data_IF_166538622977
#
_entry.id   IF_166538622977
#
_cell.length_a   1.000
_cell.length_b   1.000
_cell.length_c   1.000
_cell.angle_alpha   90.00
_cell.angle_beta   90.00
_cell.angle_gamma   90.00
#
_symmetry.space_group_name_H-M   'P 1'
#
loop_
_entity.id
_entity.type
_entity.pdbx_description
1 polymer ?
#
# COMPACT_ATOMS: atom_id res chain seq x y z
N UNK A 1 0.63 -8.63 34.87
CA UNK A 1 1.13 -9.47 33.72
C UNK A 1 0.20 -8.99 32.88
N UNK A 2 -1.12 -9.42 33.32
CA UNK A 2 -2.50 -9.37 32.42
C UNK A 2 -3.05 -8.37 31.54
N UNK A 3 -2.17 -6.92 32.83
CA UNK A 3 -2.67 -5.64 33.04
C UNK A 3 -2.68 -4.65 31.74
N UNK A 4 -0.23 -5.05 31.10
CA UNK A 4 0.26 -4.66 30.27
C UNK A 4 -0.23 -5.34 28.73
N UNK A 5 -0.40 -6.86 29.15
CA UNK A 5 -0.92 -7.57 27.84
C UNK A 5 -2.38 -6.91 27.57
N UNK A 6 -3.50 -6.60 28.42
CA UNK A 6 -4.39 -5.56 27.75
C UNK A 6 -4.25 -4.48 27.18
N UNK A 7 -3.23 -3.56 28.46
CA UNK A 7 -3.06 -1.72 27.38
C UNK A 7 -2.29 -2.30 26.23
N UNK A 8 -1.39 -3.47 25.67
CA UNK A 8 -0.76 -3.37 24.38
C UNK A 8 -1.72 -3.89 23.24
N UNK A 9 -2.94 -5.30 23.91
CA UNK A 9 -4.18 -5.27 22.89
C UNK A 9 -4.51 -3.98 22.35
N UNK A 10 -4.66 -3.41 23.62
CA UNK A 10 -6.08 -2.25 23.55
C UNK A 10 -5.22 -1.01 22.68
N UNK A 11 -4.10 -0.72 22.69
CA UNK A 11 -3.48 0.09 21.49
C UNK A 11 -3.22 -0.40 20.85
N UNK A 12 -3.12 -1.79 20.29
CA UNK A 12 -3.42 -2.51 18.46
C UNK A 12 -5.00 -2.20 17.99
N UNK A 13 -6.05 -2.54 18.89
CA UNK A 13 -7.25 -2.82 18.27
C UNK A 13 -7.66 -1.23 18.34
N UNK A 14 -7.22 -0.19 19.15
CA UNK A 14 -7.33 1.13 18.82
C UNK A 14 -6.72 1.56 17.75
N UNK A 15 -5.55 1.38 17.04
CA UNK A 15 -5.13 1.91 16.02
C UNK A 15 -5.87 1.11 14.91
N UNK A 16 -6.09 0.02 14.99
CA UNK A 16 -7.08 -0.67 13.81
C UNK A 16 -8.49 -0.46 13.63
N UNK A 17 -8.82 -0.31 14.36
CA UNK A 17 -10.19 0.56 14.41
C UNK A 17 -10.39 2.27 14.07
N UNK A 18 -9.52 3.10 14.62
CA UNK A 18 -9.04 4.37 13.31
C UNK A 18 -8.83 4.50 12.84
N UNK A 19 -7.84 3.60 11.86
CA UNK A 19 -7.68 3.09 10.77
C UNK A 19 -8.57 2.72 10.01
N UNK A 20 -9.60 1.98 10.37
CA UNK A 20 -10.90 1.28 9.31
C UNK A 20 -12.24 2.43 9.46
N UNK A 21 -12.13 3.23 10.52
CA UNK A 21 -13.13 4.24 10.64
C UNK A 21 -12.75 5.31 10.08
N UNK A 22 -11.82 5.89 10.23
CA UNK A 22 -11.07 7.30 9.20
C UNK A 22 -11.08 6.92 7.83
N UNK A 23 -10.53 5.74 6.98
CA UNK A 23 -10.22 5.31 6.03
C UNK A 23 -12.13 5.20 5.63
N UNK A 24 -13.02 4.34 6.03
CA UNK A 24 -14.32 4.43 5.84
C UNK A 24 -15.38 5.89 5.37
N UNK A 25 -14.88 6.48 6.63
CA UNK A 25 -15.39 8.21 6.41
C UNK A 25 -14.57 8.52 5.56
N UNK A 26 -13.77 8.67 4.91
CA UNK A 26 -12.93 9.44 4.52
C UNK A 26 -13.72 8.85 2.61
N UNK A 27 -13.94 7.27 2.73
CA UNK A 27 -14.39 6.75 0.86
C UNK A 27 -15.48 6.11 1.33
N UNK A 28 -17.04 7.42 1.50
CA UNK A 28 -18.43 6.95 2.33
C UNK A 28 -18.74 6.15 1.18
N UNK A 29 -18.59 6.32 -0.01
CA UNK A 29 -18.92 5.69 -1.08
C UNK A 29 -18.83 4.41 -1.94
N UNK A 30 -17.52 4.14 -1.32
CA UNK A 30 -16.85 2.89 -1.42
C UNK A 30 -17.97 2.07 0.13
N UNK A 31 -17.77 2.90 0.93
CA UNK A 31 -18.28 1.99 2.46
C UNK A 31 -20.11 1.52 2.14
N UNK A 32 -20.65 2.52 1.46
CA UNK A 32 -22.22 1.90 1.38
C UNK A 32 -22.20 1.01 0.04
N UNK A 33 -21.40 0.96 -0.79
CA UNK A 33 -21.30 0.24 -1.58
C UNK A 33 -20.71 -1.67 -1.21
N UNK A 34 -20.14 -1.60 -0.29
CA UNK A 34 -19.50 -2.33 0.31
C UNK A 34 -21.03 -2.98 1.21
N UNK A 35 -21.67 -2.21 2.38
CA UNK A 35 -22.67 -2.92 3.01
C UNK A 35 -23.75 -2.95 2.58
N UNK A 36 -24.16 -2.77 1.11
CA UNK A 36 -24.80 -3.26 0.39
C UNK A 36 -24.53 -4.34 -0.46
N UNK A 37 -23.25 -5.04 -0.45
CA UNK A 37 -22.18 -5.86 -1.15
C UNK A 37 -22.80 -7.27 0.37
N UNK A 38 -22.81 -6.81 1.03
CA UNK A 38 -22.80 -7.56 2.58
C UNK A 38 -24.66 -8.21 2.84
N UNK A 39 -25.40 -7.27 1.89
CA UNK A 39 -26.53 -7.53 1.98
C UNK A 39 -27.69 -7.15 2.69
N UNK A 40 -27.14 -5.63 3.32
CA UNK A 40 -27.48 -4.90 3.82
C UNK A 40 -28.56 -4.04 3.09
N UNK A 41 -30.06 -3.81 3.38
CA UNK A 41 -30.94 -2.62 2.30
C UNK A 41 -30.81 -1.66 1.88
N UNK A 42 -30.88 -1.55 0.24
CA UNK A 42 -30.36 -0.13 -0.06
C UNK A 42 -30.79 1.35 0.48
N UNK A 43 -32.00 1.15 0.92
CA UNK A 43 -32.57 1.81 2.18
C UNK A 43 -31.83 2.32 3.51
N UNK A 44 -31.14 1.51 3.91
CA UNK A 44 -30.63 1.47 4.93
C UNK A 44 -28.94 1.81 4.68
N UNK A 45 -27.94 1.09 3.83
CA UNK A 45 -26.89 1.51 3.33
C UNK A 45 -26.43 2.59 3.90
N UNK A 46 -27.11 3.86 3.14
CA UNK A 46 -26.80 4.87 3.47
C UNK A 46 -26.62 5.15 5.35
N UNK A 47 -27.83 4.67 6.16
CA UNK A 47 -27.32 4.94 7.73
C UNK A 47 -25.88 4.34 8.00
N UNK A 48 -25.66 2.77 7.84
CA UNK A 48 -24.72 1.59 8.24
C UNK A 48 -23.61 2.46 7.41
N UNK A 49 -23.50 3.12 6.13
CA UNK A 49 -21.95 4.00 5.98
C UNK A 49 -21.75 4.98 7.05
N UNK A 50 -22.69 5.71 7.85
CA UNK A 50 -22.22 6.18 8.99
C UNK A 50 -22.39 6.05 9.98
N UNK A 51 -23.15 4.85 10.40
CA UNK A 51 -22.97 5.01 11.77
C UNK A 51 -21.67 3.62 12.29
N UNK A 52 -21.59 2.64 11.27
CA UNK A 52 -20.35 1.87 11.06
C UNK A 52 -18.88 2.39 11.55
N UNK A 53 -18.68 3.45 10.81
CA UNK A 53 -17.53 4.23 10.82
C UNK A 53 -17.42 4.93 12.16
N UNK A 54 -18.35 5.36 12.66
CA UNK A 54 -18.31 6.00 13.79
C UNK A 54 -18.56 5.37 15.23
N UNK A 55 -18.85 3.91 15.11
CA UNK A 55 -18.85 3.12 16.17
C UNK A 55 -17.32 2.49 15.86
N UNK A 56 -16.82 1.95 14.99
CA UNK A 56 -15.29 2.03 15.27
C UNK A 56 -14.28 2.88 15.79
N UNK A 57 -14.58 4.36 15.25
CA UNK A 57 -14.05 5.25 15.71
C UNK A 57 -14.65 5.52 17.27
N UNK A 58 -15.54 5.03 17.78
CA UNK A 58 -15.86 5.45 18.71
C UNK A 58 -15.13 4.27 19.92
N UNK A 59 -15.39 3.11 19.34
CA UNK A 59 -14.39 2.18 20.01
C UNK A 59 -13.06 2.65 20.21
N UNK A 60 -12.29 3.17 19.14
CA UNK A 60 -10.93 3.39 19.33
C UNK A 60 -10.97 4.24 20.46
N UNK A 61 -11.68 5.36 20.61
CA UNK A 61 -11.55 6.01 21.40
C UNK A 61 -11.85 5.54 23.28
N UNK A 62 -12.52 4.39 23.38
CA UNK A 62 -13.34 3.96 24.87
C UNK A 62 -11.88 2.66 24.80
N UNK A 63 -11.03 2.78 24.07
CA UNK A 63 -9.76 1.32 24.40
C UNK A 63 -8.71 2.12 25.15
N UNK A 64 -8.92 3.36 24.85
CA UNK A 64 -7.34 4.26 25.27
C UNK A 64 -7.53 4.74 26.75
N UNK A 65 -8.51 5.33 27.26
CA UNK A 65 -8.76 5.68 28.96
C UNK A 65 -9.10 4.25 29.45
N UNK A 66 -8.14 3.82 30.96
CA UNK A 66 -7.96 2.62 31.15
C UNK A 66 -9.72 2.66 32.25
N UNK A 67 -10.63 4.00 32.58
CA UNK A 67 -11.77 3.27 32.94
C UNK A 67 -13.10 3.32 31.83
N UNK A 68 -12.70 3.50 30.59
CA UNK A 68 -13.65 3.23 29.05
C UNK A 68 -13.48 1.80 28.98
N UNK A 69 -11.78 1.02 28.98
CA UNK A 69 -11.79 -0.03 28.43
C UNK A 69 -11.98 -0.92 28.12
N UNK A 70 -13.23 -1.76 29.25
CA UNK A 70 -13.78 -2.40 29.56
C UNK A 70 -14.95 -2.28 28.14
N UNK A 71 -15.37 -1.50 28.30
CA UNK A 71 -16.37 -0.86 27.17
C UNK A 71 -15.81 -0.98 26.02
N UNK A 72 -14.97 -0.58 25.26
CA UNK A 72 -13.75 -0.40 25.07
C UNK A 72 -13.73 -2.18 23.95
N UNK A 73 -12.89 -2.91 24.72
CA UNK A 73 -12.48 -4.13 24.75
C UNK A 73 -14.43 -4.79 24.36
N UNK A 74 -15.34 -4.76 25.16
CA UNK A 74 -16.63 -5.55 24.56
C UNK A 74 -16.73 -4.92 23.24
N UNK A 75 -17.19 -3.67 22.77
CA UNK A 75 -17.01 -2.95 21.84
C UNK A 75 -17.14 -3.65 20.74
N UNK A 76 -15.21 -3.65 20.65
CA UNK A 76 -14.12 -4.41 19.58
C UNK A 76 -14.97 -5.63 19.37
N UNK A 77 -15.33 -6.82 20.74
CA UNK A 77 -15.21 -7.83 20.10
C UNK A 77 -16.84 -7.94 19.38
N UNK A 78 -18.06 -7.07 19.73
CA UNK A 78 -19.21 -7.22 18.91
C UNK A 78 -18.97 -6.61 17.57
N UNK A 79 -18.12 -5.54 17.29
CA UNK A 79 -17.87 -5.29 15.81
C UNK A 79 -16.92 -6.49 15.07
N UNK A 80 -16.30 -6.97 15.83
CA UNK A 80 -15.52 -8.20 14.63
C UNK A 80 -16.51 -9.01 14.89
N UNK A 81 -17.09 -9.09 15.81
CA UNK A 81 -17.97 -10.47 15.54
C UNK A 81 -19.03 -10.38 14.36
N UNK A 82 -19.75 -9.14 14.86
CA UNK A 82 -20.64 -8.84 13.57
C UNK A 82 -19.74 -8.97 11.89
N UNK A 83 -18.89 -8.47 12.01
CA UNK A 83 -17.86 -8.02 11.02
C UNK A 83 -17.55 -9.80 10.34
N UNK A 84 -17.47 -10.61 10.92
CA UNK A 84 -17.32 -11.89 11.20
C UNK A 84 -18.07 -13.03 10.93
N UNK A 85 -19.34 -12.51 11.23
CA UNK A 85 -20.63 -12.87 10.78
C UNK A 85 -20.83 -12.91 9.88
N UNK A 86 -20.99 -11.59 9.09
CA UNK A 86 -20.90 -11.14 7.85
C UNK A 86 -20.53 -11.48 6.88
N UNK A 87 -18.52 -11.53 7.06
CA UNK A 87 -18.35 -12.25 6.00
C UNK A 87 -18.55 -13.76 5.91
N UNK A 88 -18.50 -14.82 6.94
CA UNK A 88 -18.98 -16.25 7.22
C UNK A 88 -20.33 -16.15 6.56
N UNK A 89 -21.29 -15.25 6.57
CA UNK A 89 -22.28 -15.63 5.36
C UNK A 89 -22.53 -15.65 4.46
N UNK A 90 -21.59 -14.67 3.86
CA UNK A 90 -21.30 -13.93 2.70
C UNK A 90 -20.69 -15.25 1.85
N UNK A 91 -19.72 -15.85 2.57
CA UNK A 91 -19.04 -17.09 2.12
C UNK A 91 -19.53 -17.98 1.75
N UNK A 92 -20.42 -18.63 2.51
CA UNK A 92 -21.27 -19.63 2.89
C UNK A 92 -22.46 -19.50 1.88
N UNK A 93 -22.65 -18.24 1.14
CA UNK A 93 -23.51 -18.19 -0.02
C UNK A 93 -22.89 -18.40 -1.21
N UNK A 94 -21.52 -18.50 -1.23
CA UNK A 94 -20.89 -18.35 -1.97
C UNK A 94 -20.25 -17.56 -3.08
N UNK A 95 -20.81 -16.03 -2.29
CA UNK A 95 -20.38 -14.48 -2.66
C UNK A 95 -19.12 -14.11 -1.69
N UNK A 96 -18.02 -13.63 -2.72
CA UNK A 96 -16.43 -12.76 -2.09
C UNK A 96 -16.69 -11.58 -2.63
N UNK A 97 -17.34 -10.64 -1.92
CA UNK A 97 -17.46 -9.50 -2.20
C UNK A 97 -16.38 -8.49 -1.46
N UNK A 98 -16.18 -7.44 -2.45
CA UNK A 98 -14.70 -6.77 -2.56
C UNK A 98 -14.56 -5.91 -0.66
N UNK A 99 -14.06 -6.97 -0.01
CA UNK A 99 -13.86 -5.90 1.66
C UNK A 99 -13.20 -4.73 1.62
N UNK A 100 -13.88 -3.50 1.48
CA UNK A 100 -13.33 -2.39 1.90
C UNK A 100 -13.48 -1.50 3.25
N UNK A 101 -12.34 -2.85 3.93
CA UNK A 101 -12.15 -3.22 5.43
C UNK A 101 -11.34 -1.78 6.06
N UNK A 102 -10.74 -1.41 5.28
CA UNK A 102 -9.78 -0.46 4.91
C UNK A 102 -10.13 1.04 3.72
N UNK A 103 -11.05 1.08 3.53
CA UNK A 103 -11.52 1.72 2.12
C UNK A 103 -11.12 1.26 1.11
N UNK A 104 -10.22 1.98 0.12
CA UNK A 104 -9.18 2.17 -1.20
C UNK A 104 -8.16 1.54 -0.56
N UNK A 105 -6.87 1.73 0.34
CA UNK A 105 -6.34 1.09 0.86
C UNK A 105 -5.89 -0.68 0.82
N UNK A 106 -7.09 -0.93 0.97
CA UNK A 106 -7.54 -2.26 0.94
C UNK A 106 -8.56 -3.02 0.67
N UNK A 107 -8.56 -3.19 -1.04
CA UNK A 107 -9.80 -3.93 -1.35
C UNK A 107 -9.40 -5.14 -1.82
N UNK A 108 -9.87 -6.56 -1.13
CA UNK A 108 -9.82 -7.76 -1.84
C UNK A 108 -10.85 -8.43 -1.30
N UNK A 109 -11.19 -9.74 -2.18
CA UNK A 109 -11.92 -10.20 -1.97
C UNK A 109 -12.20 -10.93 -0.57
N UNK A 110 -13.51 -11.02 0.19
CA UNK A 110 -13.39 -11.49 1.53
C UNK A 110 -12.97 -12.83 0.99
N UNK A 111 -12.29 -13.75 2.01
CA UNK A 111 -11.82 -15.34 2.43
C UNK A 111 -11.52 -15.15 3.60
N UNK A 112 -11.28 -16.39 3.59
CA UNK A 112 -11.04 -17.42 4.69
C UNK A 112 -9.73 -16.61 5.69
N UNK A 113 -8.78 -16.01 4.66
CA UNK A 113 -7.95 -14.86 5.52
C UNK A 113 -8.56 -14.06 6.37
N UNK A 114 -9.75 -13.36 5.94
CA UNK A 114 -9.97 -12.31 6.70
C UNK A 114 -10.97 -12.81 7.72
N UNK A 115 -11.20 -13.89 7.74
CA UNK A 115 -11.77 -14.51 9.35
C UNK A 115 -10.83 -14.20 10.03
N UNK A 116 -9.75 -15.22 9.34
CA UNK A 116 -8.32 -15.79 10.60
C UNK A 116 -8.15 -14.38 11.34
N UNK A 117 -7.77 -12.96 10.32
CA UNK A 117 -7.70 -11.83 10.91
C UNK A 117 -8.40 -11.35 12.12
N UNK A 118 -9.63 -11.73 11.58
CA UNK A 118 -10.71 -10.86 13.26
C UNK A 118 -10.78 -11.76 14.07
N UNK A 119 -10.07 -13.06 13.68
CA UNK A 119 -9.85 -13.78 14.96
C UNK A 119 -9.26 -13.96 16.08
N UNK A 120 -7.94 -13.81 14.98
CA UNK A 120 -6.80 -12.85 16.01
C UNK A 120 -6.98 -11.77 16.79
N UNK A 121 -7.28 -10.59 16.13
CA UNK A 121 -8.02 -9.42 16.70
C UNK A 121 -9.31 -9.78 17.63
N UNK A 122 -9.99 -10.26 17.67
CA UNK A 122 -10.57 -11.35 19.09
C UNK A 122 -10.45 -11.49 19.53
N UNK A 123 -9.29 -12.40 19.98
CA UNK A 123 -8.31 -12.86 20.81
C UNK A 123 -7.75 -11.76 21.37
N UNK A 124 -7.47 -10.86 20.59
CA UNK A 124 -6.60 -9.69 21.34
C UNK A 124 -8.44 -8.73 22.19
N UNK A 125 -9.41 -8.96 21.76
CA UNK A 125 -10.22 -8.10 22.35
C UNK A 125 -10.84 -9.14 23.65
N UNK A 126 -10.57 -10.30 23.48
CA UNK A 126 -11.07 -10.90 24.90
C UNK A 126 -9.81 -10.67 25.73
N UNK A 127 -8.40 -10.22 25.44
CA UNK A 127 -7.32 -10.07 26.28
C UNK A 127 -7.75 -8.75 27.15
N UNK A 128 -7.92 -7.90 26.25
CA UNK A 128 -8.63 -6.87 26.80
C UNK A 128 -9.89 -6.83 27.78
N UNK A 129 -11.05 -7.46 27.51
CA UNK A 129 -12.00 -7.99 28.15
C UNK A 129 -11.98 -8.76 29.77
N UNK A 130 -10.69 -9.39 29.45
CA UNK A 130 -10.09 -10.31 30.53
C UNK A 130 -9.71 -9.36 31.40
N UNK A 131 -8.53 -8.53 30.92
CA UNK A 131 -8.07 -7.37 31.76
C UNK A 131 -8.66 -6.15 32.75
N UNK A 132 -9.90 -6.43 31.84
CA UNK A 132 -10.94 -4.78 32.37
C UNK A 132 -11.75 -5.49 33.78
N UNK A 133 -12.25 -7.14 33.31
CA UNK A 133 -13.11 -7.91 34.33
C UNK A 133 -12.12 -7.93 35.23
N UNK A 134 -10.76 -8.32 35.30
CA UNK A 134 -10.06 -8.40 36.29
C UNK A 134 -9.58 -7.11 37.23
N UNK A 135 -10.24 -5.68 36.54
CA UNK A 135 -10.48 -4.53 37.83
C UNK A 135 -8.96 -3.98 37.17
N UNK A 136 -8.16 -4.64 36.30
CA UNK A 136 -6.92 -3.94 36.09
C UNK A 136 -7.23 -2.22 35.38
N UNK A 137 -6.50 -1.31 35.91
CA UNK A 137 -7.40 0.07 35.43
C UNK A 137 -6.06 0.92 34.68
N UNK A 138 -4.83 0.30 34.21
CA UNK A 138 -3.15 0.47 33.99
C UNK A 138 -3.60 1.33 32.78
N UNK A 139 -3.50 2.78 32.67
CA UNK A 139 -4.28 3.24 32.21
C UNK A 139 -3.03 4.14 30.99
N UNK A 140 -3.34 4.06 29.65
CA UNK A 140 -1.94 4.70 28.54
C UNK A 140 -2.26 6.62 28.99
N UNK A 141 -3.35 6.78 29.05
CA UNK A 141 -3.62 7.82 29.83
C UNK A 141 -2.86 8.82 31.30
N UNK A 142 -2.81 7.66 31.44
CA UNK A 142 -2.31 8.18 32.94
C UNK A 142 -0.71 7.59 33.24
N UNK A 143 0.03 6.70 32.26
CA UNK A 143 0.82 6.68 31.90
C UNK A 143 1.54 8.03 31.44
N UNK A 144 0.42 8.81 30.46
CA UNK A 144 0.83 9.98 29.80
C UNK A 144 1.14 11.14 31.03
N UNK A 145 0.48 10.97 31.95
CA UNK A 145 0.87 12.04 32.64
C UNK A 145 1.78 12.26 33.93
N UNK A 146 2.89 10.52 33.91
CA UNK A 146 3.78 10.53 34.35
C UNK A 146 4.98 10.65 33.72
N UNK A 147 4.91 10.99 32.40
CA UNK A 147 6.19 11.03 31.48
C UNK A 147 6.95 12.44 31.52
N UNK A 148 7.98 12.43 31.79
CA UNK A 148 9.03 13.84 31.46
C UNK A 148 8.58 14.31 29.97
N UNK A 149 8.77 15.58 29.78
CA UNK A 149 8.42 16.53 28.76
C UNK A 149 9.62 15.76 27.35
N UNK A 150 10.71 15.26 27.79
CA UNK A 150 10.89 14.84 27.06
C UNK A 150 11.10 13.21 26.39
N UNK A 151 10.48 12.70 27.45
CA UNK A 151 9.79 10.82 26.83
C UNK A 151 8.54 11.40 26.15
N UNK A 152 7.36 12.67 26.80
CA UNK A 152 6.59 12.82 25.88
C UNK A 152 6.73 12.99 24.18
N UNK A 153 7.58 14.14 23.83
CA UNK A 153 8.35 14.13 22.61
C UNK A 153 8.71 13.09 22.09
N UNK A 154 9.62 12.55 22.80
CA UNK A 154 10.39 11.05 21.83
C UNK A 154 9.49 9.87 21.50
N UNK A 155 8.59 9.95 22.61
CA UNK A 155 7.54 8.58 22.10
C UNK A 155 6.39 9.27 21.36
N UNK A 156 5.90 10.40 21.88
CA UNK A 156 5.13 10.94 20.44
C UNK A 156 6.22 11.67 18.99
N UNK A 157 7.35 11.88 19.13
CA UNK A 157 8.05 11.11 17.71
C UNK A 157 8.20 10.10 17.55
N UNK A 158 8.32 9.16 17.59
CA UNK A 158 8.32 8.07 17.66
C UNK A 158 6.67 7.11 16.79
N UNK A 159 5.97 7.61 17.58
CA UNK A 159 4.88 7.43 16.82
C UNK A 159 4.01 7.86 15.92
N UNK A 160 4.88 9.24 15.37
CA UNK A 160 4.51 10.25 14.22
C UNK A 160 5.29 9.63 13.28
N UNK A 161 6.89 9.04 13.73
CA UNK A 161 7.79 8.47 12.94
C UNK A 161 7.23 7.26 12.36
N UNK A 162 6.40 6.04 12.98
CA UNK A 162 6.34 5.18 12.68
C UNK A 162 4.99 5.58 11.40
N UNK A 163 3.67 6.88 11.88
CA UNK A 163 3.17 6.44 11.14
C UNK A 163 3.35 7.36 9.67
N UNK A 164 4.52 8.04 9.49
CA UNK A 164 4.88 8.17 8.63
C UNK A 164 5.62 7.36 7.80
N UNK A 165 6.52 6.47 8.29
CA UNK A 165 6.61 5.50 7.69
C UNK A 165 5.60 4.09 7.11
N UNK A 166 4.52 4.35 7.76
CA UNK A 166 3.55 3.35 7.71
C UNK A 166 2.57 4.28 6.25
N UNK A 167 2.47 5.30 6.27
CA UNK A 167 2.09 5.78 5.28
C UNK A 167 2.85 5.61 3.67
N UNK A 168 3.54 6.04 3.92
CA UNK A 168 5.26 6.37 3.15
C UNK A 168 5.01 4.83 2.33
N UNK A 169 5.41 3.84 3.26
CA UNK A 169 5.20 2.54 2.76
C UNK A 169 4.19 2.37 1.98
N UNK A 170 3.06 2.57 2.79
CA UNK A 170 1.42 1.79 1.95
C UNK A 170 1.23 2.79 0.52
N UNK A 171 2.00 4.02 0.57
CA UNK A 171 2.02 5.20 -0.06
C UNK A 171 2.68 4.27 -1.55
N UNK A 172 3.96 3.76 -1.37
CA UNK A 172 4.49 3.39 -2.32
C UNK A 172 4.56 1.86 -3.10
N UNK A 173 3.92 0.96 -1.94
CA UNK A 173 3.35 0.03 -2.38
C UNK A 173 1.92 -0.24 -3.56
N UNK A 174 1.05 0.97 -2.99
CA UNK A 174 -0.07 1.61 -4.06
C UNK A 174 0.76 2.09 -5.67
N UNK A 175 1.59 2.66 -5.25
CA UNK A 175 2.52 3.29 -6.64
C UNK A 175 2.85 1.86 -7.57
N UNK A 176 3.31 1.39 -6.92
CA UNK A 176 4.11 0.47 -7.13
C UNK A 176 2.99 -0.61 -8.11
N UNK A 177 2.40 -1.14 -7.51
CA UNK A 177 0.78 -2.06 -7.89
C UNK A 177 0.44 -1.01 -8.92
N UNK A 178 0.36 0.27 -8.70
CA UNK A 178 -0.55 0.78 -10.11
C UNK A 178 0.54 1.18 -11.93
N UNK A 179 1.61 1.29 -11.56
CA UNK A 179 2.58 0.91 -12.20
C UNK A 179 2.84 -0.33 -12.83
N UNK A 180 2.90 -1.58 -11.97
CA UNK A 180 2.44 -2.92 -12.51
C UNK A 180 1.51 -3.31 -13.08
N UNK A 181 -0.06 -2.41 -12.56
CA UNK A 181 -0.73 -2.90 -13.79
C UNK A 181 -1.04 -1.81 -15.40
N UNK A 182 -0.04 -0.94 -15.47
CA UNK A 182 0.29 -0.49 -16.53
C UNK A 182 0.76 -1.41 -18.03
N UNK A 183 1.84 -1.74 -17.01
CA UNK A 183 3.25 -2.30 -17.66
C UNK A 183 2.31 -3.74 -17.98
N UNK A 184 1.52 -4.48 -17.41
CA UNK A 184 0.94 -5.84 -18.03
C UNK A 184 0.07 -5.45 -19.27
N UNK A 185 -0.75 -4.11 -19.12
CA UNK A 185 -1.75 -3.55 -20.02
C UNK A 185 -0.69 -3.72 -21.25
N UNK A 186 0.35 -2.77 -20.98
CA UNK A 186 0.94 -2.66 -22.49
C UNK A 186 1.54 -3.89 -22.85
N UNK A 187 2.12 -4.48 -22.63
CA UNK A 187 2.43 -6.15 -22.40
C UNK A 187 1.45 -6.86 -23.15
N UNK A 188 -0.04 -6.66 -22.63
CA UNK A 188 -0.87 -7.32 -23.29
C UNK A 188 -1.42 -6.93 -24.50
N UNK A 189 -1.28 -5.69 -24.73
CA UNK A 189 -1.18 -5.00 -25.68
C UNK A 189 -0.66 -5.44 -26.70
N UNK A 190 0.50 -5.23 -26.84
CA UNK A 190 1.85 -5.64 -27.66
C UNK A 190 2.02 -7.30 -28.30
N UNK A 191 1.24 -7.83 -27.11
CA UNK A 191 1.34 -9.49 -27.18
C UNK A 191 -0.10 -9.58 -28.20
N UNK A 192 -1.13 -8.41 -28.21
CA UNK A 192 -2.02 -8.74 -28.81
C UNK A 192 -2.01 -8.40 -30.79
N UNK A 193 -1.06 -7.11 -30.70
CA UNK A 193 -0.45 -5.89 -31.88
C UNK A 193 0.09 -7.34 -32.38
N UNK A 194 1.45 -8.11 -32.12
CA UNK A 194 1.95 -9.20 -32.44
C UNK A 194 1.46 -10.29 -32.99
N UNK A 195 0.24 -10.99 -32.56
CA UNK A 195 -1.05 -11.85 -32.82
C UNK A 195 -2.08 -11.45 -34.19
N UNK A 196 -1.94 -9.75 -34.13
CA UNK A 196 -2.60 -9.44 -35.68
C UNK A 196 -1.57 -9.38 -36.63
N UNK A 197 -0.38 -9.89 -36.30
CA UNK A 197 1.01 -9.44 -37.72
C UNK A 197 1.26 -7.71 -37.67
N UNK A 198 0.92 -7.18 -36.69
CA UNK A 198 1.03 -5.66 -36.28
C UNK A 198 2.72 -6.03 -35.31
N UNK A 199 4.05 -6.18 -36.02
CA UNK A 199 5.38 -5.64 -35.31
C UNK A 199 5.60 -4.38 -35.26
N UNK A 200 5.53 -3.89 -33.84
CA UNK A 200 6.13 -2.85 -32.89
C UNK A 200 7.68 -2.89 -33.53
N UNK A 201 8.18 -1.88 -34.69
CA UNK A 201 9.46 -1.55 -34.44
C UNK A 201 9.91 -1.16 -33.42
N UNK A 202 11.11 -2.06 -32.88
CA UNK A 202 11.49 -1.56 -31.57
C UNK A 202 12.59 -0.41 -31.68
N UNK A 203 11.74 0.93 -31.54
CA UNK A 203 12.34 2.27 -31.49
C UNK A 203 14.24 1.87 -31.10
N UNK A 204 14.16 1.07 -30.11
CA UNK A 204 15.76 1.03 -29.14
C UNK A 204 16.39 0.70 -30.05
N UNK A 205 16.24 0.17 -31.38
CA UNK A 205 17.35 -0.19 -32.85
C UNK A 205 18.04 1.42 -32.73
N UNK A 206 19.21 1.66 -32.21
CA UNK A 206 20.04 2.86 -32.61
C UNK A 206 20.18 2.50 -34.09
N UNK A 207 19.92 3.27 -35.41
CA UNK A 207 20.34 3.10 -36.36
C UNK A 207 21.60 2.49 -36.59
N UNK A 208 22.47 1.62 -36.75
CA UNK A 208 24.03 1.17 -36.82
C UNK A 208 24.31 2.30 -38.00
N UNK A 209 24.60 3.56 -36.54
CA UNK A 209 25.60 4.64 -37.51
C UNK A 209 27.00 4.46 -37.84
N UNK A 210 27.70 4.17 -38.48
CA UNK A 210 28.66 3.67 -38.80
C UNK A 210 28.96 2.46 -40.27
N UNK A 211 30.24 2.28 -40.35
CA UNK A 211 30.52 0.97 -41.13
C UNK A 211 30.77 0.04 -39.94
N UNK A 212 30.71 -1.10 -39.80
CA UNK A 212 30.66 -2.93 -39.18
C UNK A 212 32.38 -2.56 -39.03
N UNK A 213 33.04 -3.07 -37.89
CA UNK A 213 34.35 -3.44 -37.98
C UNK A 213 35.34 -4.14 -38.55
N UNK A 214 35.99 -4.28 -39.49
CA UNK A 214 36.65 -4.97 -40.31
C UNK A 214 36.12 -4.62 -41.88
N UNK A 215 35.18 -4.03 -41.94
CA UNK A 215 34.81 -2.79 -43.26
C UNK A 215 35.83 -2.09 -43.90
N UNK A 216 36.23 -2.14 -44.56
CA UNK A 216 37.32 -1.07 -45.61
C UNK A 216 37.00 0.24 -45.93
N UNK A 217 37.89 1.26 -44.81
CA UNK A 217 37.59 2.37 -44.87
C UNK A 217 37.68 3.28 -46.39
N UNK A 218 36.33 4.13 -46.41
CA UNK A 218 36.00 4.50 -47.51
C UNK A 218 37.16 5.65 -47.75
N UNK A 219 37.84 6.03 -48.94
CA UNK A 219 38.11 6.71 -49.34
C UNK A 219 38.02 8.21 -49.10
N UNK A 220 38.51 9.07 -48.85
CA UNK A 220 37.71 10.39 -48.87
C UNK A 220 39.20 11.63 -49.20
N UNK A 221 39.08 12.51 -49.61
CA UNK A 221 39.77 14.17 -49.38
C UNK A 221 39.42 15.14 -49.25
N UNK A 222 39.66 15.66 -48.37
CA UNK A 222 39.44 16.60 -47.30
C UNK A 222 40.65 17.78 -47.23
N UNK A 223 40.59 19.36 -47.38
CA UNK A 223 41.73 20.30 -46.93
C UNK A 223 42.26 20.05 -45.59
N UNK A 224 42.99 20.18 -45.29
CA UNK A 224 43.62 20.29 -43.72
C UNK A 224 43.38 21.94 -43.37
N UNK A 225 44.31 22.16 -42.18
CA UNK A 225 44.32 23.38 -41.32
C UNK A 225 44.58 24.90 -42.81
N UNK A 226 45.63 24.18 -43.33
CA UNK A 226 46.19 25.10 -44.28
C UNK A 226 45.90 25.48 -45.33
N UNK A 227 44.80 24.73 -45.60
CA UNK A 227 43.87 24.59 -47.06
C UNK A 227 44.29 23.79 -47.96
N UNK A 228 45.66 22.69 -48.11
CA UNK A 228 46.04 21.66 -48.94
C UNK A 228 45.48 20.79 -48.54
N UNK A 229 45.13 20.00 -50.17
CA UNK A 229 44.30 18.85 -50.27
C UNK A 229 45.32 17.74 -49.54
N UNK A 230 44.08 16.89 -48.59
CA UNK A 230 44.76 15.92 -47.57
C UNK A 230 43.83 14.46 -48.01
N UNK A 231 44.28 13.41 -48.35
CA UNK A 231 43.67 11.71 -48.84
C UNK A 231 43.80 10.94 -47.40
N UNK A 232 42.91 10.30 -47.50
CA UNK A 232 43.27 8.75 -46.31
C UNK A 232 44.50 8.41 -46.86
N UNK A 233 44.41 8.12 -47.78
CA UNK A 233 46.28 7.57 -48.41
C UNK A 233 47.17 8.22 -47.60
N UNK A 234 47.08 9.43 -48.06
CA UNK A 234 48.57 10.53 -47.22
C UNK A 234 48.36 10.26 -45.56
N UNK A 235 47.41 10.04 -44.95
CA UNK A 235 47.51 9.89 -43.68
C UNK A 235 47.81 8.43 -43.17
N UNK A 236 48.01 7.53 -43.68
CA UNK A 236 48.26 6.03 -43.34
C UNK A 236 49.83 5.86 -43.08
N UNK A 237 49.89 5.57 -42.18
CA UNK A 237 51.41 4.88 -42.27
C UNK A 237 51.66 3.31 -42.05
N UNK A 238 52.72 2.93 -42.86
CA UNK A 238 52.85 1.44 -42.07
C UNK A 238 52.99 1.20 -40.91
N UNK A 239 51.84 -0.20 -40.02
CA UNK A 239 52.19 -0.33 -38.94
C UNK A 239 51.38 0.54 -37.65
N UNK A 240 50.87 1.75 -37.96
CA UNK A 240 50.57 2.54 -37.40
C UNK A 240 48.71 2.63 -37.27
N UNK A 241 47.92 2.38 -35.96
CA UNK A 241 46.36 3.11 -36.20
C UNK A 241 46.68 4.34 -36.41
N UNK A 242 45.16 4.50 -37.19
CA UNK A 242 44.95 6.31 -37.90
C UNK A 242 43.62 6.00 -36.51
N UNK A 243 43.13 7.57 -36.01
CA UNK A 243 42.01 7.73 -35.43
C UNK A 243 41.34 8.87 -36.24
N UNK A 244 40.04 8.79 -36.91
CA UNK A 244 39.46 10.22 -37.64
C UNK A 244 38.03 10.11 -36.38
N UNK A 245 38.41 11.77 -36.00
CA UNK A 245 37.29 12.05 -35.52
C UNK A 245 36.40 12.94 -35.87
N UNK A 246 35.31 12.81 -35.71
CA UNK A 246 34.69 13.39 -36.71
C UNK A 246 33.65 14.78 -35.40
N UNK A 247 33.53 15.86 -35.68
CA UNK A 247 32.64 17.00 -34.62
C UNK A 247 31.75 17.65 -35.59
#
# INVERSE_FOLDING_TARGET
MLGALGLVAGLVLAGVFAAAGTAKLADRAGTRTAVAAFGVPERLAPLFSFVVPLAELTVAILLLPGPTRLAGGAGSLALLGLFSVAIALSLARGRAPECHCFGQLHSAPASWKTLVRNGLLGALAVTVLAAGLAGETTSAVGWLGELDTTQVLATGGSFVALAIVAAGGMAFLSLARAHGRVLLRLDAIERGLAKAGIELEDESAVPELGLAPGTTAPSFATADTTGASVSLADLLEPELPLLLLFT
#
